data_IF_387402602375
#
_entry.id   IF_387402602375
#
_cell.length_a   1.000
_cell.length_b   1.000
_cell.length_c   1.000
_cell.angle_alpha   90.00
_cell.angle_beta   90.00
_cell.angle_gamma   90.00
#
_symmetry.space_group_name_H-M   'P 1'
#
loop_
_entity.id
_entity.type
_entity.pdbx_description
1 polymer ?
#
# COMPACT_ATOMS: atom_id res chain seq x y z
N UNK A 1 -33.15 -16.60 -8.96
CA UNK A 1 -31.89 -17.02 -9.66
C UNK A 1 -32.12 -17.81 -10.62
N UNK A 2 -31.53 -17.27 -11.72
CA UNK A 2 -31.66 -18.58 -13.02
C UNK A 2 -30.93 -18.19 -14.33
N UNK A 3 -30.42 -18.80 -15.46
CA UNK A 3 -29.44 -18.46 -16.24
C UNK A 3 -30.23 -18.03 -17.32
N UNK A 4 -29.54 -16.67 -18.18
CA UNK A 4 -30.31 -15.93 -18.91
C UNK A 4 -30.01 -15.82 -20.24
N UNK A 5 -28.39 -15.97 -20.03
CA UNK A 5 -27.54 -16.58 -21.51
C UNK A 5 -26.88 -17.55 -21.34
N UNK A 6 -26.43 -18.88 -22.61
CA UNK A 6 -25.64 -19.83 -22.39
C UNK A 6 -24.96 -20.22 -23.65
N UNK A 7 -23.62 -20.14 -23.57
CA UNK A 7 -23.10 -20.28 -24.90
C UNK A 7 -21.90 -20.85 -24.95
N UNK A 8 -21.79 -22.30 -25.91
CA UNK A 8 -21.05 -22.94 -25.77
C UNK A 8 -20.12 -22.81 -26.99
N UNK A 9 -18.67 -22.11 -26.89
CA UNK A 9 -18.04 -21.32 -27.86
C UNK A 9 -17.04 -22.32 -28.38
N UNK A 10 -15.91 -22.73 -27.90
CA UNK A 10 -14.81 -23.47 -28.16
C UNK A 10 -14.45 -24.66 -26.95
N UNK A 11 -13.95 -25.88 -27.70
CA UNK A 11 -13.67 -27.15 -26.86
C UNK A 11 -12.26 -26.84 -26.70
N UNK A 12 -11.42 -27.23 -25.85
CA UNK A 12 -10.15 -26.77 -25.49
C UNK A 12 -9.71 -28.18 -24.27
N UNK A 13 -8.75 -28.23 -24.75
CA UNK A 13 -8.20 -29.33 -23.88
C UNK A 13 -8.00 -28.12 -21.81
N UNK A 14 -8.73 -29.53 -21.05
CA UNK A 14 -8.64 -28.70 -19.76
C UNK A 14 -6.76 -28.74 -19.52
N UNK A 15 -6.63 -27.74 -18.49
CA UNK A 15 -4.79 -28.33 -18.33
C UNK A 15 -4.78 -29.44 -17.00
N UNK A 16 -3.65 -30.19 -16.99
CA UNK A 16 -3.83 -31.52 -16.40
C UNK A 16 -3.38 -30.74 -14.80
N UNK A 17 -4.04 -31.84 -14.05
CA UNK A 17 -3.86 -31.51 -12.01
C UNK A 17 -2.69 -31.82 -11.74
N UNK A 18 -1.89 -32.60 -12.35
CA UNK A 18 -0.10 -32.45 -11.86
C UNK A 18 0.65 -31.29 -11.61
N UNK A 19 1.22 -31.36 -10.74
CA UNK A 19 2.09 -29.96 -10.64
C UNK A 19 1.34 -28.66 -10.16
N UNK A 20 0.11 -29.33 -9.66
CA UNK A 20 -0.53 -27.56 -9.24
C UNK A 20 -1.03 -27.52 -7.76
N UNK A 21 -0.90 -28.89 -7.01
CA UNK A 21 -1.11 -29.08 -5.64
C UNK A 21 -0.34 -27.78 -4.63
N UNK A 22 -0.45 -27.01 -3.67
CA UNK A 22 0.34 -26.57 -2.93
C UNK A 22 0.39 -26.53 -1.57
N UNK A 23 -0.73 -27.48 -1.18
CA UNK A 23 -0.61 -28.19 0.16
C UNK A 23 0.46 -29.13 0.70
N UNK A 24 1.46 -28.83 1.28
CA UNK A 24 2.69 -29.29 1.89
C UNK A 24 2.20 -30.68 2.55
N UNK A 25 0.55 -31.47 2.98
CA UNK A 25 0.20 -32.22 3.35
C UNK A 25 -0.15 -33.34 2.05
N UNK A 26 -0.36 -32.98 0.84
CA UNK A 26 -0.47 -33.11 -0.53
C UNK A 26 0.74 -33.75 -1.57
N UNK A 27 1.50 -32.70 -0.94
CA UNK A 27 2.90 -32.92 -1.67
C UNK A 27 3.90 -34.55 -1.30
N UNK A 28 4.75 -34.62 -2.11
CA UNK A 28 5.62 -35.64 -2.02
C UNK A 28 7.05 -34.99 -1.70
N UNK A 29 8.08 -35.85 -0.87
CA UNK A 29 9.68 -35.11 -1.19
C UNK A 29 10.21 -35.44 -2.82
N UNK A 30 11.28 -34.93 -2.92
CA UNK A 30 11.68 -33.63 -2.05
C UNK A 30 11.41 -32.46 -1.80
N UNK A 31 11.74 -31.57 -0.35
CA UNK A 31 11.33 -30.56 0.31
C UNK A 31 12.58 -29.81 0.15
N UNK A 32 12.48 -29.19 -0.30
CA UNK A 32 14.04 -27.78 -0.47
C UNK A 32 13.60 -26.69 -0.51
N UNK A 33 14.92 -25.52 -0.35
CA UNK A 33 15.90 -25.46 0.61
C UNK A 33 15.48 -25.60 2.27
N UNK A 34 15.96 -26.32 3.21
CA UNK A 34 16.07 -26.25 4.40
C UNK A 34 16.32 -25.19 5.33
N UNK A 35 15.35 -24.21 5.40
CA UNK A 35 15.25 -23.35 6.43
C UNK A 35 16.03 -23.45 7.87
N UNK A 36 16.16 -22.68 9.01
CA UNK A 36 16.60 -22.76 10.19
C UNK A 36 15.82 -22.17 10.81
N UNK A 37 14.79 -23.06 11.72
CA UNK A 37 14.00 -22.10 12.29
C UNK A 37 14.77 -21.21 13.36
N UNK A 38 13.76 -20.13 14.10
CA UNK A 38 13.98 -18.84 14.74
C UNK A 38 12.73 -18.78 15.66
N UNK A 39 13.21 -18.22 17.07
CA UNK A 39 12.43 -17.83 18.16
C UNK A 39 13.22 -16.40 18.31
N UNK A 40 11.68 -15.51 18.62
CA UNK A 40 11.45 -14.06 18.74
C UNK A 40 10.88 -14.17 19.84
N UNK A 41 11.39 -13.22 21.04
CA UNK A 41 10.65 -13.24 22.75
C UNK A 41 10.84 -12.67 22.68
N UNK A 42 9.84 -11.18 23.55
CA UNK A 42 9.95 -9.99 24.47
C UNK A 42 9.53 -10.61 25.41
N UNK A 43 10.56 -10.70 26.81
CA UNK A 43 10.25 -10.74 27.76
C UNK A 43 10.17 -9.79 28.14
N UNK A 44 9.30 -8.11 28.51
CA UNK A 44 8.47 -7.86 28.93
C UNK A 44 7.32 -7.42 28.22
N UNK A 45 7.09 -8.20 27.61
CA UNK A 45 5.82 -8.30 26.68
C UNK A 45 5.89 -7.09 25.38
N UNK A 46 4.81 -6.83 24.28
CA UNK A 46 4.42 -6.16 23.57
C UNK A 46 4.73 -4.41 24.05
N UNK A 47 5.70 -3.83 23.25
CA UNK A 47 5.79 -2.28 23.36
C UNK A 47 4.72 -1.63 22.91
N UNK A 48 3.37 -2.41 22.69
CA UNK A 48 1.94 -1.05 22.27
C UNK A 48 1.24 -2.20 23.36
N UNK A 49 -0.04 -1.07 23.25
CA UNK A 49 -1.03 -1.89 24.51
C UNK A 49 -2.30 -1.47 23.26
N UNK A 50 -3.60 -2.59 23.46
CA UNK A 50 -4.94 -2.02 22.80
C UNK A 50 -5.83 -1.72 23.95
N UNK A 51 -6.52 -0.63 23.53
CA UNK A 51 -7.78 -0.31 24.25
C UNK A 51 -8.74 -0.30 23.05
N UNK A 52 -9.39 -1.89 23.38
CA UNK A 52 -10.69 -1.74 22.66
C UNK A 52 -9.83 -1.97 20.91
N UNK A 53 -9.70 -0.44 20.18
CA UNK A 53 -9.39 -0.75 18.82
C UNK A 53 -8.57 0.36 19.27
N UNK A 54 -7.86 1.18 19.95
CA UNK A 54 -7.25 2.06 20.54
C UNK A 54 -5.74 1.08 20.88
N UNK A 55 -5.12 1.95 19.94
CA UNK A 55 -3.37 1.76 19.81
C UNK A 55 -2.59 3.11 20.00
N UNK A 56 -1.87 2.59 21.23
CA UNK A 56 -0.64 3.25 22.09
C UNK A 56 0.45 2.40 21.74
N UNK A 57 1.72 3.01 20.84
CA UNK A 57 3.01 2.46 21.06
C UNK A 57 3.93 3.35 20.62
N UNK A 58 5.18 3.25 21.26
CA UNK A 58 6.11 4.24 21.14
C UNK A 58 5.90 5.52 21.83
N UNK A 59 5.69 6.40 20.39
CA UNK A 59 5.29 7.65 20.29
C UNK A 59 4.27 8.17 19.50
N UNK A 60 3.42 7.27 19.15
CA UNK A 60 2.07 6.86 18.24
C UNK A 60 0.54 6.54 18.96
N UNK A 61 -0.11 7.48 18.78
CA UNK A 61 -1.68 7.28 18.99
C UNK A 61 -2.51 6.98 17.73
N UNK A 62 -3.15 6.11 17.52
CA UNK A 62 -4.21 5.95 16.38
C UNK A 62 -5.13 4.83 16.89
N UNK A 63 -6.52 4.82 15.58
CA UNK A 63 -7.62 3.74 16.21
C UNK A 63 -7.64 2.99 14.59
N UNK A 64 -7.53 1.09 15.07
CA UNK A 64 -7.98 0.27 13.80
C UNK A 64 -9.12 0.51 13.65
N UNK A 65 -9.47 0.51 13.19
CA UNK A 65 -11.46 0.66 12.24
C UNK A 65 -11.40 -0.67 11.35
N UNK A 66 -12.63 -1.75 11.35
CA UNK A 66 -13.24 -2.21 10.32
C UNK A 66 -14.19 -1.95 9.17
N UNK A 67 -14.17 -2.04 7.91
CA UNK A 67 -15.49 -1.82 7.45
C UNK A 67 -15.40 -2.57 6.14
N UNK A 68 -16.95 -3.53 5.81
CA UNK A 68 -17.01 -4.11 5.42
C UNK A 68 -16.67 -4.11 3.44
N UNK A 69 -16.48 -2.95 3.45
CA UNK A 69 -16.11 -2.63 1.80
C UNK A 69 -14.47 -2.21 2.50
N UNK A 70 -14.08 -1.25 2.48
CA UNK A 70 -13.03 -0.87 3.04
C UNK A 70 -12.14 -1.99 2.91
N UNK A 71 -12.18 -2.34 4.36
CA UNK A 71 -11.69 -3.47 4.80
C UNK A 71 -10.71 -2.90 6.20
N UNK A 72 -9.35 -2.50 6.22
CA UNK A 72 -8.59 -1.94 7.50
C UNK A 72 -8.48 -0.72 7.20
N UNK A 73 -9.40 0.48 8.52
CA UNK A 73 -9.09 1.92 8.44
C UNK A 73 -8.34 2.30 9.95
N UNK A 74 -7.22 3.40 8.91
CA UNK A 74 -6.43 3.81 10.44
C UNK A 74 -6.83 5.28 10.56
N UNK A 75 -7.02 4.96 11.82
CA UNK A 75 -8.14 6.54 12.07
C UNK A 75 -7.22 7.06 13.17
N UNK A 76 -7.23 8.78 13.28
CA UNK A 76 -6.84 9.56 14.32
C UNK A 76 -5.23 9.19 14.90
N UNK A 77 -4.29 9.09 14.00
CA UNK A 77 -3.20 8.80 13.77
C UNK A 77 -2.12 10.08 14.33
N UNK A 78 -1.84 9.73 15.90
CA UNK A 78 -1.14 11.13 15.92
C UNK A 78 0.37 11.01 16.71
N UNK A 79 1.56 11.79 16.63
CA UNK A 79 2.70 11.87 17.02
C UNK A 79 2.94 12.20 18.33
N UNK A 80 3.84 12.14 19.24
CA UNK A 80 3.97 12.66 20.32
C UNK A 80 5.46 13.26 19.52
N UNK A 81 5.75 14.64 19.90
CA UNK A 81 6.45 15.22 19.45
C UNK A 81 7.30 15.73 21.25
N UNK A 82 8.34 15.38 21.54
CA UNK A 82 8.82 15.44 22.53
C UNK A 82 9.48 16.70 23.00
N UNK A 83 10.29 17.41 21.61
CA UNK A 83 10.47 19.22 22.45
C UNK A 83 9.24 19.88 22.38
N UNK A 84 8.52 19.76 21.84
CA UNK A 84 7.04 20.10 21.41
C UNK A 84 6.24 19.54 23.19
N UNK A 85 6.24 18.54 23.66
CA UNK A 85 5.53 18.12 24.78
C UNK A 85 4.67 18.09 24.63
N UNK A 86 3.75 17.47 23.18
CA UNK A 86 2.66 17.54 22.63
C UNK A 86 2.37 16.60 21.64
N UNK A 87 1.03 15.83 22.02
CA UNK A 87 0.44 15.12 20.34
C UNK A 87 0.28 15.59 19.26
N UNK A 88 0.77 15.35 17.82
CA UNK A 88 0.28 16.21 16.91
C UNK A 88 -0.18 15.20 15.47
N UNK A 89 -1.55 15.64 15.51
CA UNK A 89 -2.23 14.87 14.58
C UNK A 89 -1.24 15.28 12.83
N UNK A 90 -1.34 13.93 12.49
CA UNK A 90 -0.65 13.48 10.76
C UNK A 90 -1.98 12.87 9.93
N UNK A 91 -1.98 11.71 10.17
CA UNK A 91 -3.48 11.54 9.35
C UNK A 91 -5.07 11.08 9.99
N UNK A 92 -6.19 12.31 9.66
CA UNK A 92 -7.65 12.11 10.74
C UNK A 92 -7.87 10.30 9.80
N UNK A 93 -7.86 9.94 8.59
CA UNK A 93 -8.60 8.87 8.59
C UNK A 93 -7.47 8.25 6.64
N UNK A 94 -7.41 6.93 7.33
CA UNK A 94 -6.64 6.20 6.21
C UNK A 94 -7.15 4.45 5.69
N UNK A 95 -7.21 4.58 4.28
CA UNK A 95 -7.89 2.84 4.10
C UNK A 95 -7.22 3.18 2.31
N UNK A 96 -7.72 1.75 1.80
CA UNK A 96 -8.05 2.02 0.40
C UNK A 96 -9.54 1.79 0.36
N UNK A 97 -9.91 2.90 -0.84
CA UNK A 97 -10.98 3.42 -1.38
C UNK A 97 -11.29 2.37 -2.21
N UNK A 98 -10.43 1.89 -3.45
CA UNK A 98 -10.62 0.65 -4.34
C UNK A 98 -9.92 0.44 -4.63
N UNK A 99 -10.00 -0.72 -5.45
CA UNK A 99 -8.88 -1.77 -6.32
C UNK A 99 -9.55 -1.69 -7.50
N UNK A 100 -8.91 -2.07 -9.20
CA UNK A 100 -9.30 -2.09 -10.11
C UNK A 100 -8.42 -2.99 -10.57
N UNK A 101 -8.81 -4.40 -11.41
CA UNK A 101 -7.61 -5.26 -11.73
C UNK A 101 -8.58 -5.58 -13.19
N UNK A 102 -7.99 -5.12 -14.40
CA UNK A 102 -8.33 -5.44 -15.81
C UNK A 102 -7.97 -6.09 -16.15
N UNK A 103 -8.51 -7.36 -16.92
CA UNK A 103 -7.71 -8.38 -17.69
C UNK A 103 -7.74 -7.79 -19.21
N UNK A 104 -6.73 -8.24 -19.95
CA UNK A 104 -6.11 -7.58 -21.58
C UNK A 104 -6.71 -9.01 -22.22
N UNK A 105 -7.41 -9.96 -21.85
CA UNK A 105 -7.94 -10.35 -23.00
C UNK A 105 -9.20 -9.64 -23.87
N UNK A 106 -9.36 -9.29 -24.58
CA UNK A 106 -10.38 -9.03 -25.19
C UNK A 106 -11.43 -10.00 -25.91
N UNK A 107 -11.79 -11.18 -25.63
CA UNK A 107 -12.34 -12.35 -26.39
C UNK A 107 -13.50 -12.19 -25.63
N UNK A 108 -14.65 -13.11 -26.12
CA UNK A 108 -15.93 -13.05 -25.35
C UNK A 108 -15.63 -13.63 -23.99
N UNK A 109 -14.58 -14.47 -23.93
CA UNK A 109 -14.34 -15.31 -22.42
C UNK A 109 -13.90 -14.23 -21.06
N UNK A 110 -13.17 -13.52 -21.84
CA UNK A 110 -12.38 -12.40 -20.49
C UNK A 110 -12.69 -10.79 -20.91
N UNK A 111 -13.16 -10.37 -21.92
CA UNK A 111 -13.74 -8.64 -21.91
C UNK A 111 -14.06 -7.99 -20.87
N UNK A 112 -15.10 -8.46 -20.21
CA UNK A 112 -15.96 -8.13 -19.04
C UNK A 112 -15.14 -8.52 -17.27
N UNK A 113 -14.11 -9.31 -17.70
CA UNK A 113 -13.07 -9.42 -16.12
C UNK A 113 -12.46 -8.23 -15.69
N UNK A 114 -12.99 -7.26 -15.08
CA UNK A 114 -11.94 -6.27 -14.65
C UNK A 114 -12.93 -5.23 -13.31
N UNK A 115 -12.25 -6.38 -12.41
CA UNK A 115 -12.93 -6.14 -11.41
C UNK A 115 -12.65 -4.90 -10.63
N UNK A 116 -13.69 -4.83 -9.69
CA UNK A 116 -13.63 -3.81 -8.81
C UNK A 116 -13.32 -4.29 -6.93
N UNK A 117 -12.76 -5.01 -6.54
CA UNK A 117 -13.06 -5.93 -5.46
C UNK A 117 -13.24 -5.07 -4.31
N UNK A 118 -12.97 -4.11 -4.03
CA UNK A 118 -13.92 -3.36 -2.73
C UNK A 118 -15.41 -2.60 -3.47
N UNK A 119 -15.77 -2.22 -4.56
CA UNK A 119 -16.89 -2.18 -5.07
C UNK A 119 -17.80 -2.70 -5.19
N UNK A 120 -17.40 -4.45 -5.89
CA UNK A 120 -18.25 -5.36 -6.32
C UNK A 120 -18.21 -6.40 -5.17
N UNK A 121 -17.16 -7.21 -4.31
CA UNK A 121 -17.23 -7.72 -3.41
C UNK A 121 -17.25 -7.47 -2.28
N UNK A 122 -16.69 -6.01 -1.39
CA UNK A 122 -16.33 -5.84 -0.55
C UNK A 122 -15.01 -6.52 0.48
N UNK A 123 -13.67 -5.64 0.27
CA UNK A 123 -12.17 -5.89 0.78
C UNK A 123 -12.74 -6.35 2.12
N UNK A 124 -13.17 -5.74 2.77
CA UNK A 124 -13.50 -6.39 4.78
C UNK A 124 -14.33 -7.82 4.50
N UNK A 125 -15.23 -7.58 3.89
CA UNK A 125 -16.05 -9.10 3.37
C UNK A 125 -15.17 -10.13 3.15
N UNK A 126 -13.75 -9.90 2.31
CA UNK A 126 -12.86 -10.72 1.80
C UNK A 126 -11.58 -11.47 2.74
N UNK A 127 -11.82 -10.18 3.71
CA UNK A 127 -10.53 -10.47 4.72
C UNK A 127 -10.62 -11.83 5.31
N UNK A 128 -9.38 -12.87 5.11
CA UNK A 128 -8.99 -14.39 5.34
C UNK A 128 -8.57 -13.88 7.25
N UNK A 129 -8.77 -15.25 7.91
CA UNK A 129 -8.28 -15.64 9.29
C UNK A 129 -7.08 -15.61 9.03
N UNK A 130 -6.17 -14.64 9.60
CA UNK A 130 -5.08 -14.96 9.64
C UNK A 130 -4.24 -16.23 10.38
N UNK A 131 -2.94 -16.95 10.12
CA UNK A 131 -2.61 -17.69 10.81
C UNK A 131 -1.43 -17.84 11.29
N UNK A 132 -1.57 -17.61 12.72
CA UNK A 132 -0.32 -17.59 13.43
C UNK A 132 0.74 -18.01 13.05
N UNK A 133 2.25 -17.22 13.63
CA UNK A 133 3.17 -17.94 13.55
C UNK A 133 3.95 -17.90 11.78
N UNK A 134 2.91 -18.25 11.16
CA UNK A 134 3.04 -18.04 9.39
C UNK A 134 2.56 -16.52 8.91
N UNK A 135 1.49 -15.76 8.98
CA UNK A 135 1.37 -14.41 8.01
C UNK A 135 1.40 -13.79 8.90
N UNK A 136 1.84 -13.84 10.64
CA UNK A 136 2.21 -12.90 11.83
C UNK A 136 3.38 -14.02 12.49
N UNK A 137 3.81 -12.61 13.44
CA UNK A 137 4.88 -13.28 13.99
C UNK A 137 4.74 -13.38 15.35
N UNK A 138 5.71 -14.33 15.74
CA UNK A 138 5.24 -14.79 17.72
C UNK A 138 4.63 -14.06 18.63
N UNK A 139 5.17 -12.94 18.00
CA UNK A 139 4.66 -11.36 19.14
C UNK A 139 3.60 -10.72 18.41
N UNK A 140 2.55 -11.09 17.66
CA UNK A 140 1.80 -10.58 17.22
C UNK A 140 0.20 -10.46 18.03
N UNK A 141 -0.70 -9.67 18.34
CA UNK A 141 -1.37 -9.05 18.76
C UNK A 141 -2.60 -9.94 17.95
N UNK A 142 -4.04 -10.01 18.00
CA UNK A 142 -4.92 -10.36 17.47
C UNK A 142 -6.16 -9.44 17.77
N UNK A 143 -6.88 -9.06 16.37
CA UNK A 143 -8.50 -9.01 16.72
C UNK A 143 -8.99 -9.06 15.87
N UNK A 144 -10.52 -9.25 15.98
CA UNK A 144 -11.53 -10.15 15.52
C UNK A 144 -12.21 -9.06 15.14
N UNK A 145 -12.74 -9.10 13.91
CA UNK A 145 -13.79 -8.39 12.89
C UNK A 145 -15.07 -9.20 12.99
N UNK A 146 -16.22 -8.37 12.58
CA UNK A 146 -17.42 -8.78 12.05
C UNK A 146 -17.71 -7.70 10.98
N UNK A 147 -18.96 -8.83 10.44
CA UNK A 147 -19.65 -7.64 9.29
C UNK A 147 -21.00 -8.17 9.41
N UNK A 148 -21.82 -8.38 8.37
CA UNK A 148 -23.57 -8.72 8.67
C UNK A 148 -23.61 -9.45 7.33
N UNK A 149 -24.29 -10.61 7.92
CA UNK A 149 -24.46 -11.55 6.41
C UNK A 149 -25.56 -10.90 5.57
N UNK A 150 -26.32 -11.44 4.33
CA UNK A 150 -27.31 -11.00 3.55
C UNK A 150 -28.40 -11.20 4.76
N UNK A 151 -28.77 -12.36 5.39
CA UNK A 151 -29.81 -12.30 6.99
C UNK A 151 -29.56 -10.91 7.64
N UNK A 152 -28.42 -10.06 7.95
CA UNK A 152 -28.23 -9.54 8.87
C UNK A 152 -27.83 -10.03 10.07
N UNK A 153 -27.22 -11.31 10.10
CA UNK A 153 -27.14 -12.06 11.13
C UNK A 153 -25.33 -11.53 10.81
N UNK A 154 -24.48 -11.86 12.58
CA UNK A 154 -23.20 -10.94 12.78
C UNK A 154 -22.53 -12.48 12.41
N UNK A 155 -21.15 -12.10 10.79
CA UNK A 155 -20.54 -12.68 11.00
C UNK A 155 -19.10 -12.47 11.24
N UNK A 156 -18.49 -13.44 12.23
CA UNK A 156 -17.28 -13.23 12.63
C UNK A 156 -16.11 -13.70 12.27
N UNK A 157 -14.89 -13.00 11.46
CA UNK A 157 -13.31 -12.97 11.31
C UNK A 157 -12.45 -13.51 12.34
N UNK A 158 -12.62 -14.12 12.38
CA UNK A 158 -11.41 -14.59 13.89
C UNK A 158 -10.14 -13.88 13.71
N UNK A 159 -8.96 -13.28 14.13
CA UNK A 159 -7.64 -13.01 13.74
C UNK A 159 -7.93 -12.04 12.44
N UNK A 160 -8.95 -10.98 12.52
CA UNK A 160 -8.68 -10.37 11.22
C UNK A 160 -7.45 -9.56 10.85
N UNK A 161 -7.17 -9.11 12.34
CA UNK A 161 -5.98 -8.20 12.01
C UNK A 161 -4.48 -8.81 13.08
N UNK A 162 -3.50 -8.59 12.52
CA UNK A 162 -2.51 -8.88 13.73
C UNK A 162 -1.51 -7.32 13.95
N UNK A 163 -1.27 -7.52 14.53
CA UNK A 163 -0.20 -6.17 15.56
C UNK A 163 0.92 -6.52 16.11
N UNK A 164 1.52 -6.08 15.32
CA UNK A 164 3.28 -6.79 16.27
C UNK A 164 4.33 -5.41 15.66
N UNK A 165 5.36 -5.77 16.45
CA UNK A 165 6.87 -4.85 16.66
C UNK A 165 7.38 -6.01 15.73
N UNK A 166 7.96 -4.95 15.11
CA UNK A 166 8.83 -6.05 13.91
C UNK A 166 10.38 -5.53 14.00
N UNK A 167 10.96 -6.25 14.27
CA UNK A 167 12.50 -6.50 14.75
C UNK A 167 13.20 -6.86 13.63
N UNK A 168 14.68 -6.35 13.91
CA UNK A 168 15.79 -6.80 12.89
C UNK A 168 15.81 -5.90 12.02
N UNK A 169 17.15 -5.98 11.40
CA UNK A 169 18.49 -5.53 10.11
C UNK A 169 17.99 -3.93 9.89
N UNK A 170 16.75 -3.45 10.68
CA UNK A 170 16.37 -1.95 10.37
C UNK A 170 17.25 -0.90 10.72
N UNK A 171 18.27 0.23 10.28
CA UNK A 171 18.99 0.74 11.23
C UNK A 171 17.78 2.33 10.88
N UNK A 172 17.80 3.02 12.41
CA UNK A 172 17.34 4.32 11.87
C UNK A 172 18.04 5.33 12.04
N UNK A 173 19.10 5.33 12.26
CA UNK A 173 20.12 5.79 12.21
C UNK A 173 21.46 5.80 12.22
N UNK A 174 22.72 6.08 11.79
CA UNK A 174 23.73 5.73 11.55
C UNK A 174 25.10 6.84 11.29
N UNK A 175 26.01 6.85 12.10
CA UNK A 175 27.40 7.80 11.42
C UNK A 175 28.59 6.91 12.25
N UNK A 176 29.69 7.31 11.18
CA UNK A 176 31.18 6.85 11.89
C UNK A 176 32.06 8.23 11.61
N UNK A 177 32.07 9.01 12.18
CA UNK A 177 33.10 9.52 11.78
C UNK A 177 34.71 9.08 12.45
N UNK A 178 35.44 9.93 11.50
CA UNK A 178 36.75 9.39 10.87
C UNK A 178 37.67 10.47 10.99
N UNK A 179 37.28 11.90 10.97
CA UNK A 179 37.94 13.02 10.23
C UNK A 179 38.47 13.80 11.40
N UNK A 180 38.00 13.46 12.51
CA UNK A 180 38.91 14.14 13.65
C UNK A 180 40.14 13.16 13.86
N UNK A 181 41.31 13.76 14.14
CA UNK A 181 42.44 13.18 14.45
C UNK A 181 42.57 12.52 15.11
N UNK A 182 43.42 11.20 15.02
CA UNK A 182 42.98 10.50 16.08
C UNK A 182 41.95 9.81 16.95
N UNK A 183 40.49 10.10 16.65
CA UNK A 183 39.60 9.60 16.91
C UNK A 183 38.45 8.68 15.95
N UNK A 184 37.82 7.62 16.51
CA UNK A 184 37.18 7.08 16.10
C UNK A 184 35.62 6.97 16.48
N UNK A 185 34.45 7.44 15.90
CA UNK A 185 33.07 7.96 16.59
C UNK A 185 32.38 7.42 15.73
N UNK A 186 31.77 6.06 16.31
CA UNK A 186 30.89 5.48 15.81
C UNK A 186 29.37 5.48 16.82
N UNK A 187 28.33 5.97 16.07
CA UNK A 187 26.83 5.87 16.54
C UNK A 187 25.81 5.02 15.65
N UNK A 188 25.44 3.94 16.45
CA UNK A 188 24.71 3.28 15.60
C UNK A 188 23.23 3.05 16.15
N UNK A 189 21.53 3.26 15.57
CA UNK A 189 20.12 2.91 16.38
C UNK A 189 19.64 2.19 15.51
N UNK A 190 19.15 0.89 16.17
CA UNK A 190 18.13 -0.13 15.77
C UNK A 190 17.17 0.46 15.77
N UNK A 191 16.38 0.34 14.27
CA UNK A 191 14.62 0.48 14.11
C UNK A 191 14.29 -0.66 14.64
N UNK A 192 12.65 -0.24 15.00
CA UNK A 192 11.59 -0.89 15.26
C UNK A 192 10.42 -0.62 14.89
N UNK A 193 9.66 -0.92 14.20
CA UNK A 193 8.47 -0.52 13.76
C UNK A 193 7.33 -1.43 14.28
N UNK A 194 6.10 -0.22 14.11
CA UNK A 194 4.67 -1.48 14.51
C UNK A 194 3.66 -1.67 13.62
N UNK A 195 3.70 -2.73 13.42
CA UNK A 195 2.72 -3.14 11.94
C UNK A 195 1.61 -3.63 12.12
N UNK A 196 0.63 -3.03 11.58
CA UNK A 196 -0.63 -3.24 11.32
C UNK A 196 -1.35 -4.42 10.34
N UNK A 197 -1.30 -5.46 10.40
CA UNK A 197 -1.44 -5.92 9.03
C UNK A 197 -2.90 -6.50 9.02
N UNK A 198 -2.92 -6.93 7.55
CA UNK A 198 -4.20 -7.68 7.80
C UNK A 198 -4.24 -8.66 6.15
N UNK A 199 -4.87 -9.63 5.92
CA UNK A 199 -5.10 -10.46 4.28
C UNK A 199 -6.63 -10.29 3.89
N UNK A 200 -6.66 -9.90 2.79
CA UNK A 200 -7.77 -9.64 1.46
C UNK A 200 -7.13 -11.27 0.65
N UNK A 201 -8.48 -11.78 0.31
CA UNK A 201 -8.45 -13.25 -0.22
C UNK A 201 -10.17 -12.73 -1.30
N UNK A 202 -9.67 -12.33 -2.52
CA UNK A 202 -10.89 -11.97 -3.81
C UNK A 202 -10.70 -12.92 -4.60
N UNK A 203 -11.46 -14.14 -4.48
CA UNK A 203 -11.23 -14.99 -5.93
C UNK A 203 -9.93 -15.96 -5.77
N UNK A 204 -9.14 -15.77 -6.57
CA UNK A 204 -8.18 -16.28 -6.57
C UNK A 204 -6.52 -15.83 -6.31
N UNK A 205 -6.81 -14.13 -5.91
CA UNK A 205 -5.80 -13.11 -5.47
C UNK A 205 -5.49 -13.01 -3.67
N UNK A 206 -4.52 -13.42 -2.96
CA UNK A 206 -4.84 -12.82 -1.68
C UNK A 206 -3.70 -11.61 -1.37
N UNK A 207 -4.30 -10.40 -0.88
CA UNK A 207 -3.56 -9.31 -0.50
C UNK A 207 -3.08 -9.13 0.46
N UNK A 208 -1.94 -9.14 1.34
CA UNK A 208 -1.05 -8.62 2.30
C UNK A 208 -1.24 -7.34 2.25
N UNK A 209 -1.89 -6.43 2.76
CA UNK A 209 -2.15 -5.06 3.60
C UNK A 209 -1.38 -4.60 4.93
N UNK A 210 -0.27 -3.68 5.11
CA UNK A 210 0.49 -3.76 5.91
C UNK A 210 0.84 -1.89 6.24
N UNK A 211 0.12 -1.49 7.59
CA UNK A 211 0.01 -0.14 8.04
C UNK A 211 1.78 -0.41 8.82
N UNK A 212 3.03 0.25 8.65
CA UNK A 212 3.98 0.22 9.69
C UNK A 212 3.99 1.93 9.77
N UNK A 213 4.05 2.16 10.97
CA UNK A 213 4.07 3.20 12.16
C UNK A 213 5.79 3.37 12.74
N UNK A 214 6.18 4.41 12.28
CA UNK A 214 7.61 4.29 12.80
C UNK A 214 8.14 5.10 13.88
N UNK A 215 9.17 5.22 14.59
CA UNK A 215 9.23 6.66 15.75
C UNK A 215 9.67 7.59 15.26
N UNK A 216 10.24 7.55 14.29
CA UNK A 216 10.88 8.76 13.16
C UNK A 216 9.37 9.63 12.27
N UNK A 217 8.37 9.13 13.07
CA UNK A 217 7.18 9.96 12.20
C UNK A 217 6.66 9.55 11.55
N UNK A 218 7.81 8.75 10.61
CA UNK A 218 7.18 7.92 9.26
C UNK A 218 5.64 7.19 9.27
N UNK A 219 4.76 7.36 8.14
CA UNK A 219 4.07 6.12 8.29
C UNK A 219 4.44 5.38 6.90
N UNK A 220 4.82 3.88 6.93
CA UNK A 220 5.03 2.98 5.82
C UNK A 220 3.87 2.22 5.61
N UNK A 221 3.37 2.54 4.07
CA UNK A 221 2.47 1.58 3.40
C UNK A 221 2.51 0.04 2.97
N UNK A 222 2.59 -1.00 2.66
CA UNK A 222 2.90 -2.23 1.91
C UNK A 222 2.11 -3.01 1.58
N UNK A 223 1.87 -3.34 0.12
CA UNK A 223 1.06 -4.06 -0.48
C UNK A 223 1.70 -5.23 -1.01
N UNK A 224 1.75 -6.59 -0.89
CA UNK A 224 1.79 -7.76 -1.09
C UNK A 224 0.59 -8.22 -1.86
N UNK A 225 1.20 -9.06 -3.36
CA UNK A 225 0.64 -9.67 -4.08
C UNK A 225 1.13 -11.22 -4.17
N UNK A 226 0.52 -12.43 -4.03
CA UNK A 226 0.21 -13.55 -4.15
C UNK A 226 -1.39 -14.18 -4.55
N UNK A 227 -1.32 -15.38 -4.24
CA UNK A 227 -2.40 -16.19 -4.55
C UNK A 227 -2.35 -16.91 -5.66
N UNK A 228 -3.19 -17.48 -6.66
CA UNK A 228 -2.89 -18.01 -8.10
C UNK A 228 -3.61 -17.17 -8.95
N UNK A 229 -2.79 -17.13 -10.34
CA UNK A 229 -3.17 -16.65 -11.16
C UNK A 229 -4.08 -16.50 -11.85
N UNK A 230 -5.03 -15.72 -12.54
CA UNK A 230 -6.07 -15.89 -13.23
C UNK A 230 -5.68 -16.59 -14.76
N UNK A 231 -6.06 -17.67 -15.02
CA UNK A 231 -5.87 -18.86 -15.91
C UNK A 231 -6.93 -18.77 -16.65
N UNK A 232 -6.65 -18.84 -18.20
CA UNK A 232 -7.15 -19.66 -19.44
C UNK A 232 -6.46 -20.80 -20.31
N UNK A 233 -7.47 -20.96 -20.32
CA UNK A 233 -6.80 -22.55 -21.19
C UNK A 233 -7.02 -22.25 -22.90
N UNK A 234 -5.44 -23.02 -23.05
CA UNK A 234 -4.75 -22.66 -24.48
C UNK A 234 -5.00 -23.95 -25.23
N UNK A 235 -5.05 -24.45 -26.47
CA UNK A 235 -4.30 -25.29 -27.18
C UNK A 235 -3.37 -25.68 -27.20
N UNK A 236 -2.07 -25.22 -26.76
CA UNK A 236 -0.49 -25.09 -26.56
C UNK A 236 -0.55 -25.60 -25.52
N UNK A 237 1.05 -26.54 -26.04
CA UNK A 237 2.12 -27.01 -25.22
C UNK A 237 3.54 -26.21 -25.22
N UNK A 238 3.74 -25.71 -26.22
CA UNK A 238 5.17 -24.88 -26.68
C UNK A 238 4.79 -23.90 -27.27
N UNK A 239 6.16 -23.01 -26.76
CA UNK A 239 5.79 -21.33 -27.67
C UNK A 239 5.90 -21.17 -28.82
N UNK A 240 6.46 -22.10 -29.44
CA UNK A 240 6.59 -22.53 -30.78
C UNK A 240 5.37 -22.85 -31.55
N UNK A 241 4.56 -23.19 -30.93
CA UNK A 241 2.86 -23.20 -31.42
C UNK A 241 2.20 -21.80 -31.48
N UNK A 242 2.32 -20.82 -30.96
CA UNK A 242 1.83 -19.65 -31.15
C UNK A 242 2.30 -19.10 -32.07
N UNK A 243 0.88 -18.74 -32.83
CA UNK A 243 0.62 -17.99 -34.59
C UNK A 243 0.44 -16.69 -33.83
N UNK A 244 -0.52 -16.31 -33.27
CA UNK A 244 -1.27 -15.23 -33.16
C UNK A 244 -1.07 -14.61 -31.23
N UNK A 245 -1.44 -13.57 -31.05
CA UNK A 245 -1.58 -12.80 -29.52
C UNK A 245 -2.23 -13.75 -28.69
N UNK A 246 -2.39 -14.56 -27.92
CA UNK A 246 -2.59 -15.56 -26.82
C UNK A 246 -3.13 -14.65 -25.72
N UNK A 247 -2.92 -13.14 -25.75
CA UNK A 247 -2.88 -12.52 -24.40
C UNK A 247 -2.63 -12.34 -23.07
N UNK A 248 -1.60 -12.90 -22.79
CA UNK A 248 -0.86 -13.74 -21.89
C UNK A 248 0.83 -14.59 -22.24
N UNK A 249 0.97 -14.93 -21.03
CA UNK A 249 2.26 -16.06 -21.24
C UNK A 249 1.89 -17.34 -21.16
N UNK A 250 2.09 -18.23 -21.74
CA UNK A 250 2.27 -19.77 -21.99
C UNK A 250 2.92 -20.40 -20.67
N UNK A 251 2.37 -20.53 -19.51
CA UNK A 251 3.05 -21.21 -18.31
C UNK A 251 3.07 -22.41 -18.10
N UNK A 252 2.21 -22.96 -18.43
CA UNK A 252 2.44 -24.88 -18.31
C UNK A 252 1.19 -25.44 -19.92
N UNK A 253 1.61 -26.75 -19.77
CA UNK A 253 0.90 -27.02 -20.67
C UNK A 253 -0.78 -26.54 -20.67
N UNK A 254 -1.08 -26.19 -22.14
CA UNK A 254 -2.98 -25.66 -22.07
C UNK A 254 -2.99 -24.87 -21.30
N UNK A 255 -1.57 -23.60 -20.42
CA UNK A 255 -2.45 -23.06 -19.20
C UNK A 255 -1.99 -21.64 -19.90
N UNK A 256 -2.60 -20.63 -19.89
CA UNK A 256 -2.26 -19.13 -20.24
C UNK A 256 -2.59 -18.26 -19.05
N UNK A 257 -1.50 -17.85 -18.39
CA UNK A 257 -1.72 -16.18 -17.50
C UNK A 257 -1.81 -15.36 -18.37
N UNK A 258 -3.30 -15.23 -18.00
CA UNK A 258 -3.66 -13.52 -18.77
C UNK A 258 -3.44 -12.64 -18.08
N UNK A 259 -2.53 -11.51 -19.09
CA UNK A 259 -1.88 -10.35 -18.33
C UNK A 259 -3.24 -9.19 -17.99
N UNK A 260 -3.02 -9.06 -16.57
CA UNK A 260 -3.47 -8.00 -16.23
C UNK A 260 -2.97 -7.02 -15.08
N UNK A 261 -3.17 -5.98 -14.91
CA UNK A 261 -3.08 -4.85 -13.97
C UNK A 261 -3.69 -4.96 -12.43
N UNK A 262 -3.31 -4.14 -11.34
CA UNK A 262 -3.45 -4.15 -10.06
C UNK A 262 -3.46 -3.17 -9.85
N UNK A 263 -4.65 -2.33 -9.63
CA UNK A 263 -4.43 -0.90 -9.13
C UNK A 263 -5.26 -0.33 -7.42
N UNK A 264 -4.27 0.43 -6.81
CA UNK A 264 -4.87 0.60 -5.57
C UNK A 264 -4.91 2.08 -5.44
N UNK A 265 -6.15 2.58 -4.77
CA UNK A 265 -6.14 4.16 -4.60
C UNK A 265 -6.27 3.82 -2.91
N UNK A 266 -5.69 4.56 -2.71
CA UNK A 266 -5.76 5.17 -1.27
C UNK A 266 -6.81 6.33 -0.75
N UNK A 267 -7.47 6.45 0.32
CA UNK A 267 -7.39 7.64 0.49
C UNK A 267 -7.04 8.13 1.94
N UNK A 268 -6.27 9.42 1.77
CA UNK A 268 -5.20 9.66 2.64
C UNK A 268 -5.79 11.01 3.51
N UNK A 269 -6.87 11.18 4.36
CA UNK A 269 -7.21 12.24 4.87
C UNK A 269 -6.10 12.86 6.11
N UNK A 270 -5.41 13.44 5.39
CA UNK A 270 -3.94 14.24 6.04
C UNK A 270 -4.46 15.17 7.22
N UNK A 271 -4.60 15.21 8.38
CA UNK A 271 -4.78 16.31 8.92
C UNK A 271 -3.19 17.02 9.97
N UNK A 272 -2.41 17.56 8.76
CA UNK A 272 -1.06 17.82 9.55
C UNK A 272 -1.12 19.05 10.31
N UNK A 273 -1.55 18.47 11.56
CA UNK A 273 -1.49 19.59 12.95
C UNK A 273 -2.65 20.30 13.07
N UNK A 274 -3.25 19.78 12.44
CA UNK A 274 -5.09 20.48 12.24
C UNK A 274 -5.52 20.46 10.36
N UNK A 275 -6.80 20.68 10.70
CA UNK A 275 -7.11 19.97 8.90
C UNK A 275 -7.11 21.57 7.83
N UNK A 276 -6.80 22.66 8.83
CA UNK A 276 -6.35 23.80 7.68
C UNK A 276 -5.01 23.15 6.64
N UNK A 277 -4.91 22.74 5.88
CA UNK A 277 -3.59 22.57 5.19
C UNK A 277 -3.72 22.83 3.73
N UNK A 278 -2.61 22.34 2.51
CA UNK A 278 -2.05 23.14 1.31
C UNK A 278 -1.31 22.06 0.78
N UNK A 279 -1.45 21.88 -0.61
CA UNK A 279 -0.74 20.63 -1.28
C UNK A 279 0.21 21.75 -1.87
N UNK A 280 1.65 20.99 -2.20
CA UNK A 280 2.52 22.21 -2.18
C UNK A 280 3.69 20.88 -2.94
N UNK A 281 3.67 21.17 -4.45
CA UNK A 281 4.56 20.43 -5.25
C UNK A 281 5.84 21.33 -4.93
N UNK A 282 7.01 20.80 -5.00
CA UNK A 282 8.38 21.11 -5.13
C UNK A 282 9.31 20.13 -5.95
N UNK A 283 9.24 21.34 -7.15
CA UNK A 283 9.80 20.91 -8.12
C UNK A 283 11.11 21.04 -8.19
N UNK A 284 12.42 20.27 -8.56
CA UNK A 284 13.38 20.17 -8.75
C UNK A 284 13.71 20.73 -10.40
N UNK A 285 14.14 21.66 -10.78
CA UNK A 285 14.85 22.29 -12.01
C UNK A 285 16.00 23.04 -12.26
N UNK A 286 16.63 22.18 -13.01
CA UNK A 286 18.06 22.27 -13.94
C UNK A 286 18.28 23.59 -14.15
N UNK A 287 18.82 24.60 -13.15
CA UNK A 287 19.43 26.40 -13.91
C UNK A 287 20.63 25.99 -14.14
N UNK A 288 20.97 26.54 -15.69
CA UNK A 288 22.44 27.25 -15.99
C UNK A 288 23.10 28.21 -15.13
N UNK A 289 24.18 28.01 -15.07
CA UNK A 289 25.27 29.28 -14.43
C UNK A 289 25.46 29.74 -15.39
N UNK A 290 24.92 31.23 -15.33
CA UNK A 290 24.92 32.66 -16.38
C UNK A 290 26.63 33.03 -16.39
N UNK A 291 27.47 33.16 -15.41
CA UNK A 291 29.14 33.71 -14.87
C UNK A 291 29.49 32.79 -15.32
N UNK A 292 30.26 33.10 -16.34
CA UNK A 292 31.19 32.38 -17.15
C UNK A 292 32.48 32.31 -16.62
N UNK A 293 32.83 32.75 -15.44
CA UNK A 293 34.04 33.19 -14.03
C UNK A 293 33.80 31.68 -13.60
N UNK A 294 32.73 31.32 -13.10
CA UNK A 294 32.17 30.09 -12.90
C UNK A 294 32.54 28.64 -13.18
N UNK A 295 33.46 27.82 -12.62
CA UNK A 295 33.43 26.10 -13.45
C UNK A 295 32.65 25.67 -13.76
N UNK A 296 31.44 25.53 -12.49
CA UNK A 296 30.14 24.59 -12.81
C UNK A 296 29.59 25.13 -13.68
N UNK A 297 28.90 24.70 -15.00
CA UNK A 297 28.15 24.67 -15.85
C UNK A 297 26.44 24.99 -15.42
N UNK A 298 25.81 23.97 -13.86
CA UNK A 298 24.82 24.31 -13.74
C UNK A 298 24.53 23.55 -11.89
N UNK A 299 23.55 24.07 -11.79
CA UNK A 299 22.80 23.27 -10.30
C UNK A 299 21.41 23.23 -10.44
N UNK A 300 20.93 22.30 -9.76
CA UNK A 300 19.69 22.17 -9.63
C UNK A 300 19.44 23.51 -8.47
N UNK A 301 17.80 23.37 -8.57
CA UNK A 301 16.87 24.60 -7.54
C UNK A 301 15.68 23.93 -6.82
N UNK A 302 14.93 24.39 -6.04
CA UNK A 302 13.86 23.99 -5.53
C UNK A 302 12.68 24.95 -6.21
N UNK A 303 11.58 25.04 -7.00
CA UNK A 303 10.52 26.00 -7.69
C UNK A 303 9.34 25.32 -6.39
N UNK A 304 8.63 25.59 -5.98
CA UNK A 304 7.33 25.35 -5.00
C UNK A 304 6.05 26.20 -5.40
N UNK A 305 5.16 25.64 -5.31
CA UNK A 305 3.82 25.50 -6.22
C UNK A 305 3.03 25.08 -5.17
N UNK A 306 1.87 26.04 -5.05
CA UNK A 306 0.96 25.82 -3.89
C UNK A 306 -0.51 25.23 -4.94
N UNK A 307 -0.81 24.10 -5.35
CA UNK A 307 -1.94 23.46 -5.81
C UNK A 307 -3.21 24.37 -5.25
N UNK A 308 -3.72 25.38 -5.92
CA UNK A 308 -5.20 25.77 -5.81
C UNK A 308 -6.08 25.57 -5.65
N UNK A 309 -6.55 24.69 -7.13
CA UNK A 309 -7.60 23.76 -7.26
C UNK A 309 -7.05 22.45 -7.52
N UNK A 310 -8.23 21.27 -7.89
CA UNK A 310 -8.42 20.14 -7.67
C UNK A 310 -7.30 20.12 -9.00
N UNK A 311 -7.74 20.40 -9.87
CA UNK A 311 -7.14 20.67 -11.15
C UNK A 311 -5.37 20.55 -11.18
N UNK A 312 -4.98 21.30 -10.08
CA UNK A 312 -3.53 21.61 -10.14
C UNK A 312 -3.02 20.84 -9.18
N UNK A 313 -3.71 19.69 -8.76
CA UNK A 313 -3.18 18.57 -7.68
C UNK A 313 -3.60 16.93 -8.07
N UNK A 314 -3.82 16.99 -9.48
CA UNK A 314 -3.67 16.13 -10.11
C UNK A 314 -2.84 15.70 -11.16
N UNK A 315 -1.78 14.43 -10.62
CA UNK A 315 -0.59 14.59 -10.95
C UNK A 315 0.19 12.73 -11.46
N UNK A 316 0.41 12.71 -12.70
CA UNK A 316 1.14 12.44 -12.86
C UNK A 316 2.55 11.73 -12.66
N UNK A 317 3.09 10.93 -12.11
CA UNK A 317 4.53 10.46 -11.48
C UNK A 317 5.71 10.51 -12.83
N UNK A 318 7.15 10.56 -12.70
CA UNK A 318 7.90 10.48 -13.52
C UNK A 318 7.90 11.45 -14.63
N UNK A 319 6.86 12.16 -14.83
CA UNK A 319 6.81 13.98 -15.44
C UNK A 319 7.63 14.53 -15.32
N UNK A 320 7.86 14.77 -14.02
CA UNK A 320 8.46 16.15 -13.66
C UNK A 320 9.43 15.35 -11.80
N UNK A 321 10.35 15.69 -11.64
CA UNK A 321 10.95 15.24 -10.08
C UNK A 321 10.34 16.30 -9.53
N UNK A 322 9.81 15.85 -8.46
CA UNK A 322 9.01 16.91 -7.56
C UNK A 322 9.03 15.79 -6.23
N UNK A 323 9.19 16.46 -5.45
CA UNK A 323 8.45 16.33 -3.69
C UNK A 323 7.08 16.91 -3.85
N UNK A 324 6.56 15.94 -3.17
CA UNK A 324 4.68 16.26 -2.98
C UNK A 324 4.12 16.31 -1.45
N UNK A 325 3.74 17.28 -1.15
CA UNK A 325 3.59 17.68 0.25
C UNK A 325 2.69 17.60 0.58
N UNK A 326 1.91 17.15 1.82
CA UNK A 326 0.73 18.58 2.27
C UNK A 326 1.45 18.85 3.89
N UNK A 327 0.89 19.93 3.47
CA UNK A 327 1.45 20.74 4.69
C UNK A 327 0.63 21.52 5.44
N UNK A 328 0.59 22.29 6.62
CA UNK A 328 0.22 23.02 7.27
C UNK A 328 0.70 24.91 7.45
N UNK A 329 -0.04 25.22 6.26
CA UNK A 329 0.03 27.03 6.25
C UNK A 329 -0.15 27.86 6.95
N UNK A 330 -0.42 27.59 8.32
CA UNK A 330 -0.60 28.35 9.35
C UNK A 330 0.59 28.12 10.97
N UNK A 331 1.30 26.91 10.30
CA UNK A 331 2.11 26.61 11.59
C UNK A 331 3.66 26.38 10.81
N UNK A 332 4.38 26.75 11.32
CA UNK A 332 6.21 26.85 10.80
C UNK A 332 7.09 26.07 12.41
N UNK A 333 8.38 26.06 11.66
CA UNK A 333 9.15 25.31 12.42
C UNK A 333 10.30 26.82 12.87
N UNK A 334 11.22 26.70 14.12
CA UNK A 334 11.03 28.00 14.43
C UNK A 334 12.28 28.90 13.39
N UNK A 335 12.88 27.77 11.99
CA UNK A 335 13.59 28.36 10.88
C UNK A 335 12.49 29.07 10.09
N UNK A 336 11.12 28.88 10.04
CA UNK A 336 10.20 29.59 9.12
C UNK A 336 9.98 28.25 8.34
N UNK A 337 10.46 27.06 8.45
CA UNK A 337 9.32 25.79 7.45
C UNK A 337 8.17 25.56 7.76
N UNK A 338 7.24 25.86 6.33
CA UNK A 338 5.80 25.45 6.61
C UNK A 338 6.23 23.77 7.39
N UNK A 339 5.35 23.44 8.46
CA UNK A 339 5.13 21.90 8.80
C UNK A 339 4.33 21.29 7.47
N UNK A 340 4.69 20.03 7.68
CA UNK A 340 4.47 18.85 6.24
C UNK A 340 5.12 17.54 6.45
N UNK A 341 4.46 16.61 5.63
CA UNK A 341 4.07 15.46 5.51
C UNK A 341 4.70 15.26 4.13
N UNK A 342 5.51 14.45 3.19
CA UNK A 342 5.36 14.65 1.84
C UNK A 342 5.14 12.84 1.16
N UNK A 343 4.74 12.68 0.31
CA UNK A 343 4.65 11.58 -0.17
C UNK A 343 5.98 11.12 -0.65
N UNK A 344 6.31 10.06 -0.30
CA UNK A 344 7.69 9.00 -1.05
C UNK A 344 6.67 8.24 -1.90
N UNK A 345 6.57 8.05 -3.05
CA UNK A 345 5.85 7.06 -3.63
C UNK A 345 6.67 6.08 -4.09
N UNK A 346 5.49 4.70 -4.59
CA UNK A 346 6.17 3.25 -5.14
C UNK A 346 6.44 3.97 -6.47
N UNK A 347 6.83 2.92 -7.04
CA UNK A 347 6.74 2.98 -8.71
C UNK A 347 5.69 3.94 -9.14
N UNK A 348 5.97 4.48 -10.22
CA UNK A 348 4.80 5.54 -10.83
C UNK A 348 4.11 4.22 -11.94
N UNK A 349 3.02 3.92 -11.40
CA UNK A 349 2.76 3.16 -12.74
C UNK A 349 1.06 3.88 -13.14
N UNK A 350 0.93 3.79 -14.75
CA UNK A 350 0.01 4.52 -15.40
C UNK A 350 -0.82 3.73 -16.35
N UNK A 351 -2.09 3.60 -16.80
CA UNK A 351 -3.27 2.94 -17.02
C UNK A 351 -2.96 2.57 -18.20
N UNK A 352 -3.00 1.20 -19.22
CA UNK A 352 -2.42 1.23 -20.29
C UNK A 352 -4.00 1.17 -21.16
N UNK A 353 -5.35 1.52 -20.31
CA UNK A 353 -6.24 1.04 -21.66
C UNK A 353 -6.60 2.86 -21.71
N UNK A 354 -7.18 2.72 -22.84
CA UNK A 354 -7.75 4.19 -23.73
C UNK A 354 -8.53 4.78 -22.34
N UNK A 355 -8.79 5.79 -22.56
CA UNK A 355 -9.63 6.38 -22.00
C UNK A 355 -11.19 7.05 -22.29
N UNK A 356 -11.10 6.15 -23.06
CA UNK A 356 -12.85 6.55 -23.38
C UNK A 356 -13.27 4.49 -23.63
N UNK A 357 -12.38 3.56 -23.07
CA UNK A 357 -12.88 2.29 -23.28
C UNK A 357 -13.48 2.16 -21.31
N UNK A 358 -14.54 1.02 -21.70
CA UNK A 358 -16.01 1.29 -20.40
C UNK A 358 -15.40 0.76 -18.96
N UNK A 359 -14.52 0.16 -18.98
CA UNK A 359 -13.83 -0.26 -17.70
C UNK A 359 -13.25 1.10 -17.27
N UNK A 360 -11.75 1.49 -18.30
CA UNK A 360 -11.04 2.65 -17.78
C UNK A 360 -12.69 3.88 -17.40
N UNK A 361 -13.36 4.03 -17.92
CA UNK A 361 -14.12 5.16 -17.83
C UNK A 361 -14.66 4.70 -16.24
N UNK A 362 -15.06 3.59 -15.68
CA UNK A 362 -15.53 3.23 -14.50
C UNK A 362 -14.41 3.40 -13.62
N UNK A 363 -13.08 2.88 -13.98
CA UNK A 363 -12.27 3.03 -13.33
C UNK A 363 -11.35 4.29 -13.58
N UNK A 364 -11.92 5.06 -14.08
CA UNK A 364 -11.06 6.62 -14.07
C UNK A 364 -10.34 7.44 -13.22
N UNK A 365 -10.53 6.70 -11.61
CA UNK A 365 -9.32 7.19 -10.44
C UNK A 365 -8.23 6.77 -10.60
N UNK A 366 -7.75 5.47 -12.01
CA UNK A 366 -6.31 5.63 -12.18
C UNK A 366 -5.36 6.53 -13.17
N UNK A 367 -6.20 7.41 -13.60
CA UNK A 367 -5.69 8.23 -14.86
C UNK A 367 -4.82 9.32 -14.24
N UNK A 368 -4.65 9.60 -12.28
CA UNK A 368 -3.45 10.18 -12.02
C UNK A 368 -3.19 9.46 -11.20
N UNK A 369 -1.96 9.04 -10.63
CA UNK A 369 -1.10 8.86 -9.56
C UNK A 369 -1.59 9.47 -7.97
N UNK A 370 -1.79 11.02 -8.31
CA UNK A 370 -2.23 11.54 -6.88
C UNK A 370 -3.58 12.54 -7.40
N UNK A 371 -4.62 12.34 -6.85
CA UNK A 371 -5.05 13.45 -6.52
C UNK A 371 -5.61 14.32 -5.09
N UNK A 372 -5.78 15.39 -5.00
CA UNK A 372 -6.08 15.92 -3.92
C UNK A 372 -7.64 16.54 -4.31
N UNK A 373 -8.19 16.49 -3.27
CA UNK A 373 -10.01 17.50 -2.87
C UNK A 373 -10.05 18.03 -1.83
N UNK A 374 -10.84 18.84 -2.00
CA UNK A 374 -11.39 19.17 -0.09
C UNK A 374 -12.13 17.99 -0.11
N UNK A 375 -11.94 17.96 1.42
CA UNK A 375 -12.61 17.28 2.13
C UNK A 375 -14.09 17.34 2.26
N UNK A 376 -15.09 16.16 1.78
CA UNK A 376 -16.60 15.58 1.68
C UNK A 376 -16.72 14.49 2.85
N UNK A 377 -17.58 14.13 3.48
CA UNK A 377 -18.10 13.35 4.11
C UNK A 377 -18.60 11.78 3.31
N UNK A 378 -19.20 12.59 2.15
CA UNK A 378 -19.37 11.79 1.32
C UNK A 378 -18.80 10.74 0.11
N UNK A 379 -17.70 11.82 -0.02
CA UNK A 379 -16.80 11.67 -1.08
C UNK A 379 -15.45 10.34 -0.80
N UNK A 380 -16.40 9.32 -0.39
CA UNK A 380 -15.32 7.79 0.08
C UNK A 380 -14.82 6.95 -0.74
N UNK A 381 -15.66 6.64 -1.71
CA UNK A 381 -15.32 5.51 -2.64
C UNK A 381 -14.66 5.87 -4.25
N UNK A 382 -13.63 5.88 -4.48
CA UNK A 382 -13.23 6.23 -5.60
C UNK A 382 -13.51 6.23 -7.15
N UNK A 383 -14.06 4.44 -6.92
CA UNK A 383 -15.29 4.36 -8.29
C UNK A 383 -16.57 4.50 -7.92
N UNK A 384 -16.92 5.43 -6.78
CA UNK A 384 -18.57 5.60 -6.96
C UNK A 384 -19.07 4.64 -6.12
N UNK A 385 -20.15 5.51 -5.01
CA UNK A 385 -21.28 3.90 -4.16
C UNK A 385 -21.23 2.98 -4.67
N UNK A 386 -21.69 2.95 -6.00
CA UNK A 386 -22.30 1.72 -6.72
C UNK A 386 -21.47 1.53 -7.94
N UNK A 387 -20.88 0.04 -7.77
CA UNK A 387 -19.34 -0.22 -8.78
C UNK A 387 -20.43 -1.55 -9.50
N UNK A 388 -20.95 -2.44 -9.33
CA UNK A 388 -21.57 -3.43 -10.11
C UNK A 388 -22.33 -2.65 -11.16
N UNK A 389 -21.90 -2.88 -12.31
CA UNK A 389 -22.60 -2.38 -13.32
C UNK A 389 -22.36 -1.05 -13.22
N UNK A 390 -21.67 -0.05 -12.69
CA UNK A 390 -21.51 1.22 -12.90
C UNK A 390 -21.08 1.97 -14.47
N UNK A 391 -21.48 2.97 -14.61
CA UNK A 391 -21.33 4.00 -15.81
C UNK A 391 -20.17 5.10 -15.69
N UNK A 392 -19.54 4.96 -14.54
CA UNK A 392 -18.30 6.14 -14.19
C UNK A 392 -18.69 7.48 -13.96
N UNK A 393 -19.84 7.79 -13.67
CA UNK A 393 -20.57 8.98 -13.16
C UNK A 393 -20.41 9.57 -11.63
N UNK A 394 -19.74 8.41 -10.64
CA UNK A 394 -19.58 9.01 -9.63
C UNK A 394 -17.88 9.06 -8.95
N UNK A 395 -17.30 8.81 -10.07
CA UNK A 395 -15.81 8.65 -9.87
C UNK A 395 -14.94 9.89 -9.04
N UNK A 396 -14.01 9.48 -8.45
CA UNK A 396 -13.46 10.91 -8.21
C UNK A 396 -12.95 11.52 -9.40
N UNK A 397 -12.56 10.99 -10.64
CA UNK A 397 -12.72 11.81 -11.46
C UNK A 397 -13.63 13.14 -12.05
N UNK A 398 -14.86 12.46 -12.44
CA UNK A 398 -15.96 13.20 -11.68
C UNK A 398 -16.09 14.37 -10.42
N UNK A 399 -15.95 13.86 -9.08
CA UNK A 399 -16.28 14.85 -7.91
C UNK A 399 -14.77 16.04 -8.62
N UNK A 400 -13.74 15.40 -8.75
CA UNK A 400 -12.41 16.55 -9.19
C UNK A 400 -13.02 17.63 -10.40
N UNK A 401 -14.05 17.13 -10.86
CA UNK A 401 -13.79 18.40 -12.59
C UNK A 401 -14.48 18.79 -11.84
N UNK A 402 -15.37 19.26 -10.88
CA UNK A 402 -15.93 20.58 -9.87
C UNK A 402 -15.09 21.70 -9.94
N UNK A 403 -13.34 21.09 -9.88
CA UNK A 403 -12.50 22.50 -9.83
C UNK A 403 -12.20 23.14 -8.58
N UNK A 404 -12.65 22.68 -7.35
CA UNK A 404 -13.23 23.01 -6.18
C UNK A 404 -11.73 23.53 -5.58
N UNK A 405 -12.10 24.69 -5.01
CA UNK A 405 -10.21 25.13 -3.79
C UNK A 405 -9.94 23.86 -2.49
N UNK A 406 -8.84 24.42 -2.84
CA UNK A 406 -7.87 23.34 -1.89
C UNK A 406 -6.94 23.48 -0.91
N UNK A 407 -6.36 25.15 -1.46
CA UNK A 407 -5.51 25.89 -0.83
C UNK A 407 -6.18 26.33 0.72
N UNK A 408 -5.16 26.28 1.72
CA UNK A 408 -5.93 26.47 3.22
C UNK A 408 -7.24 25.50 3.38
N UNK A 409 -7.80 24.81 2.89
CA UNK A 409 -8.69 23.44 3.62
C UNK A 409 -9.09 22.66 3.98
N UNK A 410 -9.38 21.82 4.41
CA UNK A 410 -9.42 20.86 4.75
C UNK A 410 -9.42 19.84 3.67
N UNK A 411 -8.46 18.90 3.54
CA UNK A 411 -8.35 18.37 2.03
C UNK A 411 -8.12 17.04 2.21
N UNK A 412 -8.28 15.95 1.41
CA UNK A 412 -8.00 14.43 1.23
C UNK A 412 -6.66 14.22 0.36
N UNK A 413 -5.15 13.61 0.63
CA UNK A 413 -4.74 13.36 -0.71
C UNK A 413 -5.30 11.76 -1.24
N UNK A 414 -5.07 11.40 -2.74
CA UNK A 414 -5.78 10.37 -2.92
C UNK A 414 -4.00 9.95 -3.55
N UNK A 415 -4.13 8.74 -3.40
CA UNK A 415 -2.63 7.95 -3.81
C UNK A 415 -3.00 6.38 -4.62
N UNK A 416 -2.99 6.33 -5.83
CA UNK A 416 -2.73 5.50 -6.50
C UNK A 416 -1.46 5.18 -6.90
N UNK A 417 -1.45 3.73 -6.34
CA UNK A 417 -0.11 2.82 -7.17
C UNK A 417 -1.06 1.64 -7.48
N UNK A 418 0.13 0.68 -8.82
CA UNK A 418 -0.15 -0.60 -8.87
C UNK A 418 0.76 -0.87 -9.50
N UNK A 419 0.48 -2.18 -10.53
CA UNK A 419 1.67 -3.25 -11.15
C UNK A 419 1.11 -3.53 -12.55
N UNK A 420 2.06 -3.73 -13.39
CA UNK A 420 1.49 -4.43 -14.40
C UNK A 420 2.03 -5.86 -14.63
N UNK A 421 0.87 -6.94 -14.45
CA UNK A 421 1.39 -8.19 -13.98
C UNK A 421 1.65 -8.69 -15.60
N UNK A 422 2.68 -9.15 -16.31
CA UNK A 422 3.10 -10.55 -17.00
C UNK A 422 3.55 -11.60 -16.33
N UNK A 423 2.33 -12.57 -16.06
CA UNK A 423 2.78 -13.77 -15.47
C UNK A 423 3.90 -14.33 -15.91
N UNK A 424 4.55 -15.55 -15.29
CA UNK A 424 5.84 -15.73 -15.28
C UNK A 424 5.31 -17.53 -14.53
N UNK A 425 6.59 -18.37 -14.92
CA UNK A 425 6.12 -19.68 -15.27
C UNK A 425 6.36 -19.84 -13.04
N UNK A 426 7.40 -19.38 -12.67
CA UNK A 426 7.34 -18.95 -11.59
C UNK A 426 6.33 -18.52 -10.58
N UNK A 427 5.45 -17.82 -11.13
CA UNK A 427 4.06 -17.24 -10.44
C UNK A 427 2.68 -18.53 -10.08
N UNK A 428 3.36 -20.05 -11.12
CA UNK A 428 2.41 -21.22 -11.31
C UNK A 428 3.00 -22.04 -10.35
N UNK A 429 2.04 -23.30 -9.74
CA UNK A 429 1.02 -22.49 -9.40
C UNK A 429 0.42 -21.75 -8.26
N UNK A 430 1.37 -21.53 -7.47
CA UNK A 430 0.76 -19.90 -6.51
C UNK A 430 2.06 -19.43 -6.45
N UNK A 431 1.51 -18.16 -7.06
CA UNK A 431 2.80 -16.98 -6.79
C UNK A 431 3.12 -16.42 -5.47
N UNK A 432 4.62 -16.38 -5.89
CA UNK A 432 5.69 -15.86 -4.90
C UNK A 432 5.44 -14.23 -4.74
N UNK A 433 5.43 -14.30 -3.28
CA UNK A 433 4.96 -12.83 -2.84
C UNK A 433 5.26 -11.10 -3.40
N UNK A 434 4.87 -10.44 -4.47
CA UNK A 434 5.48 -9.59 -5.07
C UNK A 434 5.23 -8.47 -4.09
N UNK A 435 6.25 -7.82 -3.73
CA UNK A 435 5.66 -6.90 -2.78
C UNK A 435 5.86 -4.88 -3.33
N UNK A 436 5.34 -3.92 -3.04
CA UNK A 436 5.45 -2.78 -3.22
C UNK A 436 4.75 -2.00 -1.99
N UNK A 437 4.81 -0.51 -2.20
CA UNK A 437 4.07 0.06 -0.75
C UNK A 437 4.53 1.50 -1.35
N UNK A 438 4.40 2.70 -0.41
CA UNK A 438 4.84 4.01 -0.20
C UNK A 438 5.01 4.26 1.07
N UNK A 439 5.67 5.47 1.51
CA UNK A 439 5.77 6.20 2.84
C UNK A 439 5.28 7.48 2.54
N UNK A 440 4.47 7.85 3.79
CA UNK A 440 4.33 9.22 4.43
C UNK A 440 5.25 9.60 5.29
N UNK A 441 6.04 10.71 4.90
CA UNK A 441 7.47 11.10 5.72
C UNK A 441 7.64 12.54 6.54
N UNK A 442 7.54 12.81 7.51
CA UNK A 442 7.36 13.80 8.15
C UNK A 442 8.42 14.77 7.38
N UNK A 443 7.90 15.92 7.06
CA UNK A 443 9.19 16.93 6.04
C UNK A 443 9.11 18.15 6.51
N UNK A 444 9.74 18.99 7.92
CA UNK A 444 9.81 19.93 8.58
C UNK A 444 8.84 19.83 9.75
N UNK A 445 8.01 18.38 9.64
CA UNK A 445 7.05 18.26 10.83
C UNK A 445 7.54 18.58 11.91
N UNK A 446 8.83 18.66 12.36
CA UNK A 446 9.68 17.94 13.78
C UNK A 446 10.56 19.74 13.48
N UNK A 447 11.16 20.02 14.81
CA UNK A 447 11.96 20.77 14.93
C UNK A 447 13.34 20.52 14.54
N UNK A 448 13.83 19.19 14.78
CA UNK A 448 14.60 18.70 14.16
C UNK A 448 14.67 16.77 14.50
N UNK A 449 15.44 16.16 14.23
CA UNK A 449 15.56 14.65 14.25
C UNK A 449 14.44 14.10 15.40
N UNK A 450 13.25 13.86 14.67
CA UNK A 450 12.53 13.39 16.41
C UNK A 450 13.02 11.90 17.26
N UNK A 451 14.15 10.90 16.20
CA UNK A 451 14.36 9.76 16.97
C UNK A 451 16.04 10.30 17.98
N UNK A 452 16.48 11.42 17.52
CA UNK A 452 17.67 11.55 18.16
C UNK A 452 17.85 10.85 19.37
N UNK A 453 16.92 11.45 20.70
CA UNK A 453 16.87 11.14 22.18
C UNK A 453 16.47 9.48 22.07
N UNK A 454 16.14 8.67 20.74
CA UNK A 454 15.47 7.77 21.16
C UNK A 454 16.52 6.40 21.35
N UNK A 455 16.54 5.51 22.73
CA UNK A 455 17.44 4.33 22.59
C UNK A 455 17.02 3.26 21.71
N UNK A 456 18.12 2.42 21.22
CA UNK A 456 17.99 1.39 20.67
C UNK A 456 17.18 0.40 21.71
N UNK A 457 16.52 -0.54 21.39
CA UNK A 457 16.45 -1.63 22.47
C UNK A 457 17.48 -2.43 23.00
N UNK A 458 17.54 -2.91 24.43
CA UNK A 458 18.54 -3.42 24.87
C UNK A 458 18.20 -4.86 24.29
N UNK A 459 19.54 -5.73 24.24
CA UNK A 459 19.84 -6.74 23.24
C UNK A 459 19.47 -7.31 24.75
N UNK A 460 18.63 -8.63 25.14
CA UNK A 460 18.69 -9.59 26.11
C UNK A 460 19.45 -10.71 25.49
N UNK A 461 20.45 -11.39 26.76
CA UNK A 461 21.30 -12.28 26.65
C UNK A 461 20.49 -13.32 26.40
N UNK A 462 19.85 -14.46 25.60
CA UNK A 462 19.12 -15.36 25.04
C UNK A 462 19.41 -16.42 26.88
N UNK A 463 18.45 -16.92 27.58
CA UNK A 463 18.49 -17.40 28.39
C UNK A 463 18.80 -18.84 27.88
N UNK A 464 20.09 -19.17 28.66
CA UNK A 464 21.22 -20.05 27.68
C UNK A 464 20.55 -21.64 28.26
N UNK A 465 19.78 -22.28 27.85
CA UNK A 465 18.81 -23.38 27.88
C UNK A 465 19.53 -24.11 26.70
N UNK A 466 20.34 -25.17 27.62
CA UNK A 466 20.62 -26.12 27.07
C UNK A 466 19.93 -27.14 26.48
N UNK A 467 19.08 -26.92 25.18
CA UNK A 467 18.26 -27.74 25.30
C UNK A 467 19.38 -29.50 25.28
N UNK A 468 18.84 -30.31 26.06
CA UNK A 468 18.80 -31.56 26.08
C UNK A 468 18.32 -32.62 25.00
N UNK A 469 18.83 -32.63 23.84
CA UNK A 469 17.74 -33.37 22.94
C UNK A 469 19.09 -34.66 22.73
#
# INVERSE_FOLDING_TARGET
MKIVGYIDRDVIPVPNAEGTEYRASKLKPPFAPKLKGIAVTQHGGPGFTIQGHSVSWGNWDFHVGFDIKAGPIISLASVYDLQKQKRRRVLHKGFISELFVPYQDPTEEWYYTTYFDSGEYGFGQCMSSLQPLTDCPPNAAFIDAYFAASDGSPVKIPNAFCIFEKYAGDIMWRHTEISIPNQVITEVRSDVSLVVRIVSTVGNYDYVIDWEFKPSGSIKIGVGLTGILGLKAGAYTHTDEIKEDIYGTLIADNTIGVYHDHFFIYYLDLDIDGEINSFVKSNLETVKVKDENIPRKSRWTVVSETARTEADARINLGLKASELLVVNPNKRTKQGNKIGYRLVPGSGVHPLSLLNDYPQIRGAFTNYNVWVTPYNKSEKWAAGSYVDRSRGDDTVAVWSSRDREIEKKDIVLWYMMGFHHVPSQEDFPVMPTLSGGFELRPTNFFESNPVLKTKSPKLLQWPNCTSQH
#
